data_IF_845625242618
#
_entry.id   IF_845625242618
#
_cell.length_a   1.000
_cell.length_b   1.000
_cell.length_c   1.000
_cell.angle_alpha   90.00
_cell.angle_beta   90.00
_cell.angle_gamma   90.00
#
_symmetry.space_group_name_H-M   'P 1'
#
loop_
_entity.id
_entity.type
_entity.pdbx_description
1 polymer ?
#
# COMPACT_ATOMS: atom_id res chain seq x y z
N UNK A 1 26.65 -1.46 -21.25
CA UNK A 1 25.11 -2.47 -21.27
C UNK A 1 25.87 -3.55 -20.69
N UNK A 2 25.68 -4.31 -19.87
CA UNK A 2 26.09 -5.68 -18.78
C UNK A 2 25.45 -6.60 -19.71
N UNK A 3 26.74 -7.65 -20.13
CA UNK A 3 26.22 -9.06 -20.85
C UNK A 3 26.51 -9.90 -20.08
N UNK A 4 25.31 -10.66 -20.26
CA UNK A 4 24.77 -11.83 -19.00
C UNK A 4 25.15 -13.08 -19.73
N UNK A 5 25.89 -13.76 -19.69
CA UNK A 5 26.02 -15.54 -20.36
C UNK A 5 25.38 -16.23 -19.26
N UNK A 6 24.37 -17.25 -19.55
CA UNK A 6 23.54 -18.27 -18.66
C UNK A 6 24.36 -19.29 -19.41
N UNK A 7 24.63 -20.48 -18.29
CA UNK A 7 25.09 -21.58 -18.79
C UNK A 7 24.12 -22.55 -18.59
N UNK A 8 23.28 -23.28 -19.07
CA UNK A 8 22.27 -24.38 -18.40
C UNK A 8 22.84 -25.13 -17.31
N UNK A 9 22.24 -25.14 -16.53
CA UNK A 9 22.88 -26.03 -15.32
C UNK A 9 21.83 -27.27 -14.70
N UNK A 10 22.05 -28.04 -13.78
CA UNK A 10 20.82 -28.75 -13.12
C UNK A 10 21.03 -27.86 -11.55
N UNK A 11 20.35 -27.37 -11.30
CA UNK A 11 19.45 -26.64 -10.30
C UNK A 11 19.08 -27.90 -9.48
N UNK A 12 19.53 -27.49 -8.09
CA UNK A 12 19.40 -28.35 -6.59
C UNK A 12 19.23 -27.62 -5.50
N UNK A 13 18.40 -28.11 -4.64
CA UNK A 13 18.92 -27.33 -3.70
C UNK A 13 17.44 -26.10 -2.75
N UNK A 14 17.22 -25.60 -1.45
CA UNK A 14 16.59 -24.84 -0.59
C UNK A 14 17.22 -23.44 -1.09
N UNK A 15 15.61 -22.66 -1.66
CA UNK A 15 16.11 -21.12 -1.81
C UNK A 15 14.72 -20.69 -0.87
N UNK A 16 15.18 -19.74 0.18
CA UNK A 16 14.12 -19.00 0.99
C UNK A 16 13.43 -17.82 -0.32
N UNK A 17 12.57 -17.78 0.04
CA UNK A 17 11.88 -16.83 -0.81
C UNK A 17 12.17 -15.72 -0.65
N UNK A 18 11.96 -14.52 -0.79
CA UNK A 18 11.99 -13.18 -0.21
C UNK A 18 10.71 -12.64 0.28
N UNK A 19 10.68 -11.96 1.39
CA UNK A 19 9.19 -11.67 1.93
C UNK A 19 8.30 -10.66 0.81
N UNK A 20 6.90 -10.68 1.20
CA UNK A 20 6.07 -10.23 -0.12
C UNK A 20 5.73 -8.56 0.20
N UNK A 21 6.57 -7.97 -0.89
CA UNK A 21 6.85 -6.36 -0.71
C UNK A 21 5.46 -5.90 -0.77
N UNK A 22 4.17 -6.99 -1.67
CA UNK A 22 3.11 -6.80 -1.71
C UNK A 22 1.68 -6.60 -0.43
N UNK A 23 2.70 -7.46 0.54
CA UNK A 23 2.13 -7.60 1.82
C UNK A 23 2.67 -6.69 2.83
N UNK A 24 4.23 -6.41 2.89
CA UNK A 24 4.91 -5.33 3.63
C UNK A 24 4.71 -4.27 3.64
N UNK A 25 4.09 -3.49 2.35
CA UNK A 25 3.19 -2.66 1.89
C UNK A 25 2.26 -1.76 3.08
N UNK A 26 1.72 -3.06 2.85
CA UNK A 26 -0.04 -3.23 3.95
C UNK A 26 0.06 -3.17 5.39
N UNK A 27 0.95 -3.97 5.10
CA UNK A 27 1.12 -4.14 7.21
C UNK A 27 1.89 -2.86 7.62
N UNK A 28 2.58 -2.92 6.77
CA UNK A 28 3.27 -1.49 7.78
C UNK A 28 2.41 -0.08 7.39
N UNK A 29 1.43 0.42 6.51
CA UNK A 29 0.20 1.24 6.67
C UNK A 29 -1.01 1.09 7.78
N UNK A 30 -1.16 -0.32 7.96
CA UNK A 30 -1.50 -0.69 9.49
C UNK A 30 -1.50 -0.51 10.56
N UNK A 31 0.51 -0.61 10.65
CA UNK A 31 1.05 -0.74 11.55
C UNK A 31 1.27 1.17 11.90
N UNK A 32 1.67 1.74 11.06
CA UNK A 32 1.57 3.14 11.32
C UNK A 32 0.58 3.88 11.95
N UNK A 33 -0.67 3.22 11.47
CA UNK A 33 -2.09 3.90 11.76
C UNK A 33 -2.42 3.12 12.79
N UNK A 34 -2.00 2.15 13.36
CA UNK A 34 -3.09 1.38 14.55
C UNK A 34 -2.13 2.77 16.32
N UNK A 35 -2.80 2.32 17.41
CA UNK A 35 -2.81 3.13 18.83
C UNK A 35 -1.66 2.43 19.45
N UNK A 36 -0.40 1.64 18.63
CA UNK A 36 0.51 1.05 19.57
C UNK A 36 1.63 0.66 18.91
N UNK A 37 2.96 0.07 19.54
CA UNK A 37 3.80 -0.35 18.67
C UNK A 37 3.65 -1.75 18.16
N UNK A 38 3.85 -1.82 16.77
CA UNK A 38 3.83 -3.38 16.17
C UNK A 38 5.07 -3.56 15.87
N UNK A 39 5.41 -4.86 15.25
CA UNK A 39 6.72 -5.43 15.13
C UNK A 39 6.62 -6.49 13.96
N UNK A 40 7.30 -5.92 12.36
CA UNK A 40 6.88 -7.15 11.65
C UNK A 40 8.52 -7.65 11.62
N UNK A 41 8.52 -8.89 10.96
CA UNK A 41 9.45 -9.42 10.76
C UNK A 41 9.53 -10.02 9.52
N UNK A 42 10.87 -11.08 9.05
CA UNK A 42 10.95 -10.80 7.63
C UNK A 42 10.98 -9.65 6.60
N UNK A 43 10.85 -8.58 6.91
CA UNK A 43 10.86 -7.53 6.25
C UNK A 43 12.59 -7.35 5.43
N UNK A 44 12.10 -7.40 3.93
CA UNK A 44 13.34 -6.55 2.73
C UNK A 44 12.95 -5.67 2.59
N UNK A 45 14.29 -5.01 2.83
CA UNK A 45 14.47 -3.57 2.59
C UNK A 45 14.47 -3.77 0.85
N UNK A 46 13.77 -2.79 0.29
CA UNK A 46 13.89 -1.71 -0.87
C UNK A 46 13.89 -0.74 -1.48
N UNK A 47 14.19 0.03 -2.35
CA UNK A 47 13.71 1.17 -2.55
C UNK A 47 11.40 1.64 -2.57
N UNK A 48 11.64 0.71 -2.79
CA UNK A 48 9.95 0.98 -2.77
C UNK A 48 9.60 1.10 -1.25
N UNK A 49 10.24 0.16 -0.46
CA UNK A 49 9.90 -0.20 1.04
C UNK A 49 10.66 1.00 2.06
N UNK A 50 11.49 1.72 1.34
CA UNK A 50 12.20 2.54 1.80
C UNK A 50 11.13 4.13 1.75
N UNK A 51 11.15 4.35 0.48
CA UNK A 51 9.88 5.35 0.19
C UNK A 51 8.72 5.22 0.93
N UNK A 52 7.93 4.22 1.03
CA UNK A 52 7.00 4.03 1.81
C UNK A 52 7.32 4.13 3.72
N UNK A 53 7.83 3.77 4.14
CA UNK A 53 8.81 3.91 5.48
C UNK A 53 8.84 5.81 5.89
N UNK A 54 9.24 6.18 4.81
CA UNK A 54 9.86 7.69 4.53
C UNK A 54 8.46 8.23 4.87
N UNK A 55 7.67 7.82 4.06
CA UNK A 55 6.39 8.73 3.70
C UNK A 55 5.43 8.63 5.03
N UNK A 56 5.60 7.07 5.69
CA UNK A 56 4.93 7.08 6.85
C UNK A 56 5.31 8.53 7.96
N UNK A 57 6.91 8.12 7.63
CA UNK A 57 7.18 9.20 8.90
C UNK A 57 6.51 11.27 8.93
N UNK A 58 6.08 11.05 7.16
CA UNK A 58 5.19 12.61 7.20
C UNK A 58 3.78 12.36 7.71
N UNK A 59 3.30 11.19 7.72
CA UNK A 59 2.23 10.56 8.64
C UNK A 59 1.93 10.92 9.79
N UNK A 60 2.95 10.85 10.73
CA UNK A 60 3.39 10.70 11.86
C UNK A 60 4.07 9.45 12.67
N UNK A 61 4.08 8.49 11.93
CA UNK A 61 4.26 7.15 12.41
C UNK A 61 6.35 7.03 12.11
N UNK A 62 6.74 6.62 13.04
CA UNK A 62 8.25 6.46 13.56
C UNK A 62 8.53 4.75 13.41
N UNK A 63 9.56 4.86 11.75
CA UNK A 63 10.29 3.35 12.18
C UNK A 63 11.25 2.98 12.52
N UNK A 64 11.69 1.75 12.99
CA UNK A 64 12.71 1.40 13.23
C UNK A 64 13.21 0.19 12.36
N UNK A 65 14.49 -0.01 11.69
CA UNK A 65 14.68 -1.61 11.15
C UNK A 65 15.97 -1.72 11.59
N UNK A 66 15.79 -3.12 12.26
CA UNK A 66 17.07 -4.10 13.11
C UNK A 66 16.97 -5.25 12.31
N UNK A 67 17.91 -5.18 11.77
CA UNK A 67 17.92 -6.91 10.79
C UNK A 67 16.59 -6.74 9.85
N UNK A 68 16.50 -8.12 9.88
CA UNK A 68 15.15 -8.35 9.24
C UNK A 68 13.46 -7.54 9.28
N UNK A 69 13.94 -7.12 11.32
CA UNK A 69 12.60 -6.85 12.16
C UNK A 69 12.32 -5.31 11.50
N UNK A 70 11.44 -4.97 11.54
CA UNK A 70 10.82 -2.84 11.38
C UNK A 70 9.78 -2.75 12.71
N UNK A 71 10.09 -2.01 13.95
CA UNK A 71 9.47 -1.35 14.58
C UNK A 71 8.92 -0.17 14.27
N UNK A 72 7.20 -0.36 14.26
CA UNK A 72 7.18 0.74 13.57
C UNK A 72 5.58 0.91 14.64
N UNK A 73 6.50 2.75 15.57
CA UNK A 73 5.50 3.44 16.48
C UNK A 73 4.04 4.57 15.83
N UNK A 74 3.34 4.66 16.38
CA UNK A 74 2.70 5.69 16.34
C UNK A 74 2.86 7.21 16.36
N UNK A 75 2.67 7.86 15.87
CA UNK A 75 3.30 9.61 16.55
C UNK A 75 1.89 10.11 16.01
N UNK A 76 2.72 11.94 15.74
CA UNK A 76 1.61 12.71 15.30
C UNK A 76 1.93 12.96 13.80
N UNK A 77 1.18 13.28 12.87
CA UNK A 77 1.27 13.43 11.61
C UNK A 77 1.92 15.34 11.48
N UNK A 78 3.01 14.87 11.02
CA UNK A 78 3.45 16.28 10.88
C UNK A 78 3.31 17.34 9.22
N UNK A 79 3.07 16.22 8.52
CA UNK A 79 2.69 16.79 7.40
C UNK A 79 3.65 17.23 6.76
N UNK A 80 3.92 17.84 5.05
CA UNK A 80 4.82 18.26 4.05
C UNK A 80 5.00 17.45 3.20
N UNK A 81 6.10 17.24 2.94
CA UNK A 81 6.08 16.44 1.56
C UNK A 81 6.32 14.86 2.10
N UNK A 82 5.42 14.31 1.18
CA UNK A 82 6.23 12.17 0.85
C UNK A 82 6.95 12.33 -0.53
N UNK A 83 8.35 12.10 0.09
CA UNK A 83 8.91 11.26 -1.39
C UNK A 83 8.69 10.50 -1.50
N UNK A 84 8.27 9.83 -2.94
CA UNK A 84 7.86 8.16 -3.27
C UNK A 84 8.53 7.60 -3.79
N UNK A 85 9.91 7.92 -3.96
CA UNK A 85 10.87 7.37 -5.15
C UNK A 85 9.73 7.22 -6.86
N UNK A 86 10.01 6.05 -6.99
CA UNK A 86 9.78 5.40 -7.96
C UNK A 86 8.75 4.49 -7.92
N UNK A 87 8.17 4.68 -6.54
CA UNK A 87 6.80 3.69 -5.62
C UNK A 87 5.43 4.12 -5.90
N UNK A 88 4.84 2.94 -7.45
CA UNK A 88 3.57 3.87 -7.74
C UNK A 88 2.74 3.25 -6.21
N UNK A 89 3.09 2.46 -5.61
CA UNK A 89 2.49 1.71 -4.34
C UNK A 89 2.92 2.44 -3.49
N UNK A 90 3.44 3.67 -2.80
CA UNK A 90 3.84 4.15 -1.81
C UNK A 90 3.10 5.46 -2.48
N UNK A 91 2.49 5.68 -3.81
CA UNK A 91 2.31 7.18 -4.14
C UNK A 91 0.52 7.09 -3.80
N UNK A 92 0.27 5.65 -4.17
CA UNK A 92 -1.43 5.81 -4.42
C UNK A 92 -1.54 5.07 -3.17
N UNK A 93 -1.31 4.30 -2.10
CA UNK A 93 -1.60 4.05 -0.74
C UNK A 93 -1.37 5.39 -0.11
N UNK A 94 -0.82 6.30 0.22
CA UNK A 94 -0.66 6.99 1.07
C UNK A 94 -1.36 8.15 0.95
N UNK A 95 -1.86 8.77 -0.60
CA UNK A 95 -2.58 10.13 -0.89
C UNK A 95 -3.93 9.44 0.19
N UNK A 96 -5.06 8.79 0.06
CA UNK A 96 -6.21 8.79 1.02
C UNK A 96 -6.19 9.22 2.02
N UNK A 97 -5.14 8.12 2.64
CA UNK A 97 -4.85 8.27 4.13
C UNK A 97 -4.04 10.09 4.81
N UNK A 98 -3.65 10.80 4.26
CA UNK A 98 -3.12 11.69 3.86
C UNK A 98 -3.95 12.45 4.30
N UNK A 99 -5.20 12.61 2.99
CA UNK A 99 -6.64 13.33 3.10
C UNK A 99 -7.12 13.29 4.52
N UNK A 100 -7.18 11.81 4.90
CA UNK A 100 -7.97 11.71 6.01
C UNK A 100 -7.33 12.37 7.39
N UNK A 101 -5.79 12.50 7.52
CA UNK A 101 -5.06 12.56 8.76
C UNK A 101 -4.68 14.38 8.73
N UNK A 102 -4.40 15.17 7.24
CA UNK A 102 -4.15 16.02 6.96
C UNK A 102 -5.04 17.17 8.23
N UNK A 103 -6.22 17.26 8.03
CA UNK A 103 -7.13 17.97 8.80
C UNK A 103 -7.40 18.81 7.75
N UNK A 104 -7.59 18.62 6.46
CA UNK A 104 -7.60 19.88 5.56
C UNK A 104 -6.28 20.56 4.83
N UNK A 105 -5.08 20.74 5.82
CA UNK A 105 -4.00 21.09 4.96
C UNK A 105 -3.08 20.78 3.88
N UNK A 106 -2.11 20.93 3.36
CA UNK A 106 -1.97 20.81 1.95
C UNK A 106 -0.72 20.18 1.78
N UNK A 107 -0.63 18.83 1.45
CA UNK A 107 0.40 17.84 1.27
C UNK A 107 0.74 17.77 -0.20
N UNK A 108 2.32 17.51 -0.18
CA UNK A 108 3.18 17.21 -1.38
C UNK A 108 3.88 15.72 -1.38
N UNK A 109 3.21 15.50 -2.75
CA UNK A 109 4.24 14.44 -3.02
C UNK A 109 5.33 14.58 -4.07
N UNK A 110 6.50 14.46 -3.77
CA UNK A 110 7.30 13.74 -5.00
C UNK A 110 7.62 12.37 -5.40
N UNK A 111 7.95 12.32 -7.14
CA UNK A 111 7.74 10.76 -7.21
C UNK A 111 9.56 11.59 -8.09
N UNK A 112 9.90 10.41 -8.50
CA UNK A 112 11.12 10.43 -9.30
C UNK A 112 11.19 9.24 -10.46
N UNK A 113 11.84 9.85 -11.90
CA UNK A 113 11.68 8.96 -13.09
C UNK A 113 10.22 8.92 -13.83
N UNK A 114 9.51 7.87 -13.88
CA UNK A 114 8.53 8.38 -14.49
C UNK A 114 7.29 8.19 -13.58
N UNK A 115 7.44 7.97 -12.34
CA UNK A 115 6.49 7.82 -11.30
C UNK A 115 5.34 8.78 -11.80
N UNK A 116 5.08 10.19 -11.91
CA UNK A 116 4.24 11.10 -12.08
C UNK A 116 3.79 11.26 -13.55
N UNK A 117 3.69 10.47 -14.17
CA UNK A 117 3.39 10.16 -15.53
C UNK A 117 2.85 9.20 -15.46
N UNK A 118 2.53 8.17 -14.55
CA UNK A 118 1.59 7.38 -14.25
C UNK A 118 0.24 7.71 -13.98
N UNK A 119 -0.71 6.89 -14.53
CA UNK A 119 -2.49 7.72 -14.43
C UNK A 119 -2.59 7.70 -12.83
N UNK A 120 -3.02 9.01 -12.76
CA UNK A 120 -3.72 8.86 -11.03
C UNK A 120 -5.31 9.67 -11.61
N UNK A 121 -5.91 9.77 -12.72
CA UNK A 121 -7.10 9.66 -12.95
C UNK A 121 -8.27 9.20 -12.14
N UNK A 122 -7.90 7.67 -11.54
CA UNK A 122 -9.06 7.90 -10.61
C UNK A 122 -9.02 8.87 -9.31
N UNK A 123 -8.18 8.89 -9.00
CA UNK A 123 -8.00 10.00 -7.78
C UNK A 123 -8.74 11.32 -8.14
N UNK A 124 -8.13 11.87 -9.23
CA UNK A 124 -8.56 12.98 -9.73
C UNK A 124 -9.86 13.10 -9.84
N UNK A 125 -10.75 12.87 -10.33
CA UNK A 125 -12.23 12.46 -10.25
C UNK A 125 -12.69 12.66 -9.28
N UNK A 126 -12.56 11.19 -8.47
CA UNK A 126 -12.98 11.56 -7.19
C UNK A 126 -12.85 12.99 -6.53
N UNK A 127 -11.18 13.30 -6.34
CA UNK A 127 -11.02 14.82 -5.83
C UNK A 127 -12.01 15.78 -6.83
N UNK A 128 -12.28 15.93 -7.46
CA UNK A 128 -13.11 17.22 -8.35
C UNK A 128 -14.63 16.83 -7.76
N UNK A 129 -15.19 15.65 -7.41
CA UNK A 129 -16.58 15.34 -6.47
C UNK A 129 -16.51 15.89 -5.86
N UNK A 130 -15.49 15.44 -4.61
CA UNK A 130 -15.33 16.10 -3.30
C UNK A 130 -14.84 17.00 -2.74
N UNK A 131 -14.57 17.81 -3.88
CA UNK A 131 -14.00 19.27 -2.97
C UNK A 131 -12.48 18.88 -2.93
N UNK A 132 -12.03 17.82 -3.15
CA UNK A 132 -10.14 18.15 -2.62
C UNK A 132 -9.46 19.19 -4.06
N UNK A 133 -8.83 19.86 -3.72
CA UNK A 133 -7.77 20.75 -4.83
C UNK A 133 -7.11 19.95 -4.47
N UNK A 134 -6.10 20.15 -6.27
CA UNK A 134 -5.44 19.73 -6.60
C UNK A 134 -4.34 20.23 -7.58
N UNK A 135 -2.88 19.74 -7.55
CA UNK A 135 -2.35 20.37 -8.24
C UNK A 135 -0.96 19.67 -8.97
N UNK A 136 -0.68 19.44 -10.26
CA UNK A 136 0.63 18.58 -10.57
C UNK A 136 1.61 19.25 -11.23
N UNK A 137 2.86 19.74 -10.78
CA UNK A 137 3.86 20.48 -10.86
C UNK A 137 5.09 19.58 -11.33
N UNK A 138 5.13 19.45 -12.57
CA UNK A 138 6.29 18.42 -12.91
C UNK A 138 6.14 16.85 -12.23
N UNK A 139 7.11 17.01 -11.35
CA UNK A 139 7.26 15.57 -10.60
C UNK A 139 6.69 15.78 -8.93
N UNK A 140 5.75 16.46 -9.07
CA UNK A 140 5.22 16.98 -7.71
C UNK A 140 3.39 16.94 -7.76
N UNK A 141 3.03 16.45 -7.47
CA UNK A 141 1.32 16.36 -6.88
C UNK A 141 1.28 16.84 -5.34
N UNK A 142 0.51 17.91 -5.39
CA UNK A 142 -0.11 18.70 -4.46
C UNK A 142 -1.21 18.66 -4.00
N UNK A 143 -2.02 18.29 -3.23
CA UNK A 143 -3.38 17.74 -2.83
C UNK A 143 -3.51 18.63 -1.26
N UNK A 144 -4.78 19.46 -1.32
CA UNK A 144 -5.28 19.81 -0.46
C UNK A 144 -6.77 19.78 -0.22
N UNK A 145 -7.72 19.05 1.22
CA UNK A 145 -8.55 18.99 1.42
C UNK A 145 -8.73 18.19 2.10
N UNK A 146 -9.93 17.30 2.52
CA UNK A 146 -10.54 15.86 3.69
C UNK A 146 -10.95 15.09 2.59
N UNK A 147 -10.49 13.99 3.47
CA UNK A 147 -11.26 12.65 2.79
C UNK A 147 -12.44 12.73 3.30
N UNK A 148 -13.56 12.75 2.96
CA UNK A 148 -14.96 12.68 3.69
C UNK A 148 -15.61 11.34 3.46
N UNK A 149 -16.21 10.95 4.40
CA UNK A 149 -17.06 9.70 4.89
C UNK A 149 -18.35 9.59 3.51
N UNK A 150 -18.69 8.66 3.27
CA UNK A 150 -19.51 8.70 2.13
C UNK A 150 -19.20 7.41 0.93
N UNK A 151 -20.04 7.50 -0.17
CA UNK A 151 -19.75 7.08 -1.64
C UNK A 151 -18.76 7.21 -2.15
N UNK A 152 -17.98 5.89 -3.05
CA UNK A 152 -16.99 6.46 -3.48
C UNK A 152 -17.35 5.66 -4.67
N UNK A 153 -17.24 5.96 -6.18
CA UNK A 153 -17.31 5.21 -7.14
C UNK A 153 -16.00 5.16 -7.99
N UNK A 154 -15.86 4.26 -8.40
CA UNK A 154 -14.30 4.54 -9.25
C UNK A 154 -14.27 3.12 -10.24
N UNK A 155 -13.67 2.91 -11.00
CA UNK A 155 -12.94 1.67 -12.25
C UNK A 155 -12.21 0.77 -11.40
N UNK A 156 -12.36 -0.42 -11.45
CA UNK A 156 -11.26 -1.30 -11.02
C UNK A 156 -10.45 -1.80 -12.30
N UNK A 157 -10.21 -1.15 -13.67
CA UNK A 157 -9.68 -1.64 -14.48
C UNK A 157 -8.47 -1.04 -14.38
N UNK A 158 -8.07 0.22 -14.06
CA UNK A 158 -6.93 0.78 -13.77
C UNK A 158 -5.64 0.15 -13.12
N UNK A 159 -6.13 -0.24 -11.45
CA UNK A 159 -5.88 -0.49 -10.93
C UNK A 159 -6.05 -0.61 -9.76
N UNK A 160 -6.04 -1.83 -8.61
CA UNK A 160 -5.96 -2.11 -7.48
C UNK A 160 -5.37 -1.02 -6.35
N UNK A 161 -4.67 -0.70 -7.27
CA UNK A 161 -3.88 0.18 -5.51
C UNK A 161 -5.20 1.48 -5.19
N UNK A 162 -5.82 2.03 -6.10
CA UNK A 162 -6.64 2.90 -5.76
C UNK A 162 -7.82 2.41 -5.05
N UNK A 163 -8.29 1.30 -5.13
CA UNK A 163 -8.98 0.74 -4.23
C UNK A 163 -8.33 0.28 -2.93
N UNK A 164 -7.35 -0.06 -2.85
CA UNK A 164 -6.11 -0.20 -1.64
C UNK A 164 -5.92 0.91 -0.87
N UNK A 165 -5.39 2.31 -1.61
CA UNK A 165 -5.77 3.32 -0.58
C UNK A 165 -7.02 4.01 -0.22
N UNK A 166 -8.08 4.26 -0.99
CA UNK A 166 -9.32 4.23 -0.11
C UNK A 166 -9.64 3.75 0.79
N UNK A 167 -9.61 2.05 0.96
CA UNK A 167 -9.91 1.27 2.03
C UNK A 167 -9.02 1.90 3.20
N UNK A 168 -7.85 2.11 3.32
CA UNK A 168 -7.28 2.34 4.11
C UNK A 168 -7.39 3.84 4.85
N UNK A 169 -7.81 4.88 3.31
CA UNK A 169 -8.03 5.97 4.52
C UNK A 169 -9.53 6.35 4.22
N UNK A 170 -10.26 5.37 4.03
CA UNK A 170 -12.10 5.82 4.52
C UNK A 170 -11.74 4.86 5.64
N UNK A 171 -10.98 3.79 6.29
CA UNK A 171 -11.13 2.99 7.48
C UNK A 171 -10.76 4.02 8.58
N UNK A 172 -9.96 4.81 8.51
CA UNK A 172 -9.70 6.29 9.54
C UNK A 172 -10.14 7.17 9.62
N UNK A 173 -11.68 7.18 9.49
CA UNK A 173 -12.74 7.92 9.73
C UNK A 173 -13.69 7.69 10.26
N UNK A 174 -14.36 8.74 10.92
CA UNK A 174 -15.34 8.29 11.90
C UNK A 174 -16.91 7.73 11.54
N UNK A 175 -17.55 8.36 10.44
CA UNK A 175 -18.33 7.70 9.62
C UNK A 175 -18.03 6.74 8.45
N UNK A 176 -19.23 6.27 8.30
CA UNK A 176 -19.38 4.58 7.39
C UNK A 176 -19.09 5.29 5.93
N UNK A 177 -18.72 4.75 4.79
CA UNK A 177 -17.93 4.74 3.90
C UNK A 177 -18.50 3.38 3.10
N UNK A 178 -18.24 3.73 1.49
CA UNK A 178 -18.93 2.83 1.01
C UNK A 178 -17.71 2.99 -0.59
N UNK A 179 -17.17 1.74 -0.87
CA UNK A 179 -16.68 1.72 -2.08
C UNK A 179 -17.31 0.97 -2.93
N UNK A 180 -17.86 1.85 -4.47
CA UNK A 180 -18.63 0.76 -5.99
C UNK A 180 -17.43 0.63 -6.77
N UNK A 181 -17.31 -0.73 -6.98
CA UNK A 181 -16.43 -0.76 -8.43
C UNK A 181 -17.62 -0.89 -9.60
N UNK A 182 -17.20 0.28 -10.42
CA UNK A 182 -18.06 0.27 -11.30
C UNK A 182 -18.10 -0.49 -12.70
N UNK A 183 -17.11 -1.52 -12.92
CA UNK A 183 -16.75 -2.10 -14.10
C UNK A 183 -15.91 -3.48 -13.17
N UNK A 184 -15.03 -4.22 -14.10
CA UNK A 184 -14.29 -5.12 -13.43
C UNK A 184 -13.09 -5.03 -12.96
N UNK A 185 -12.86 -5.44 -11.13
CA UNK A 185 -11.65 -5.41 -10.45
C UNK A 185 -10.68 -6.44 -11.11
N UNK A 186 -9.58 -5.46 -11.91
CA UNK A 186 -8.50 -6.33 -12.22
C UNK A 186 -7.44 -6.71 -10.90
N UNK A 187 -7.12 -7.24 -10.63
CA UNK A 187 -6.05 -8.06 -9.96
C UNK A 187 -6.40 -8.28 -8.31
N UNK A 188 -8.05 -8.18 -8.09
CA UNK A 188 -8.23 -8.87 -6.59
C UNK A 188 -7.59 -9.31 -5.74
N UNK A 189 -6.30 -10.40 -5.57
CA UNK A 189 -6.10 -10.42 -5.10
C UNK A 189 -5.09 -9.91 -4.31
N UNK A 190 -4.87 -8.55 -4.55
CA UNK A 190 -3.92 -7.54 -4.19
C UNK A 190 -4.90 -6.89 -3.27
N UNK A 191 -6.30 -6.59 -3.78
CA UNK A 191 -7.10 -6.17 -2.47
C UNK A 191 -7.24 -7.03 -1.73
N UNK A 192 -7.16 -8.25 -1.93
CA UNK A 192 -7.79 -9.18 -0.24
C UNK A 192 -6.25 -9.20 0.05
N UNK A 193 -5.17 -9.52 -0.01
CA UNK A 193 -4.28 -8.89 0.40
C UNK A 193 -4.40 -7.64 1.33
N UNK A 194 -4.90 -6.50 0.87
CA UNK A 194 -5.32 -5.40 1.82
C UNK A 194 -6.40 -5.29 3.16
N UNK A 195 -7.47 -6.28 2.42
CA UNK A 195 -8.33 -6.65 3.46
C UNK A 195 -7.66 -7.81 4.12
N UNK A 196 -6.71 -8.62 4.33
CA UNK A 196 -6.09 -9.58 5.14
C UNK A 196 -5.13 -8.39 6.26
N UNK A 197 -4.76 -7.58 5.88
CA UNK A 197 -4.19 -6.78 6.55
C UNK A 197 -4.86 -6.16 7.84
N UNK A 198 -5.82 -5.68 6.93
CA UNK A 198 -6.68 -4.72 7.52
C UNK A 198 -7.14 -5.33 8.83
N UNK A 199 -7.90 -6.90 8.01
CA UNK A 199 -8.45 -7.64 9.26
C UNK A 199 -7.45 -7.78 10.77
N UNK A 200 -6.15 -8.19 10.70
CA UNK A 200 -4.98 -8.20 11.78
C UNK A 200 -4.70 -7.08 12.09
N UNK A 201 -5.05 -6.18 11.39
CA UNK A 201 -4.91 -4.81 12.47
C UNK A 201 -6.25 -4.45 12.96
N UNK A 202 -7.35 -5.49 13.08
CA UNK A 202 -8.42 -5.41 13.86
C UNK A 202 -9.60 -4.53 13.11
N UNK A 203 -9.29 -4.21 12.22
CA UNK A 203 -10.27 -3.32 11.30
C UNK A 203 -11.19 -3.95 10.04
N UNK A 204 -12.37 -3.92 10.25
CA UNK A 204 -13.05 -4.80 9.46
C UNK A 204 -13.70 -4.25 7.99
N UNK A 205 -14.05 -4.55 6.67
CA UNK A 205 -14.47 -4.46 5.87
C UNK A 205 -15.34 -5.07 5.30
N UNK A 206 -16.77 -4.97 4.73
CA UNK A 206 -17.76 -5.84 4.20
C UNK A 206 -17.32 -6.08 2.57
N UNK A 207 -16.81 -6.71 2.16
CA UNK A 207 -16.59 -7.17 0.62
C UNK A 207 -17.80 -8.01 0.12
N UNK A 208 -18.60 -7.46 -0.89
CA UNK A 208 -19.43 -7.89 -1.57
C UNK A 208 -19.01 -8.64 -2.63
N UNK A 209 -18.52 -9.26 -3.29
CA UNK A 209 -17.71 -9.89 -4.69
C UNK A 209 -16.93 -9.20 -5.26
N UNK A 210 -15.95 -8.09 -4.69
CA UNK A 210 -15.21 -7.21 -5.34
C UNK A 210 -15.56 -5.84 -5.62
N UNK A 211 -17.14 -6.45 -5.90
CA UNK A 211 -18.28 -5.06 -6.79
C UNK A 211 -18.43 -3.62 -5.77
N UNK A 212 -18.17 -3.98 -4.53
CA UNK A 212 -18.58 -3.30 -3.58
C UNK A 212 -17.85 -3.68 -1.98
N UNK A 213 -17.47 -2.25 -1.46
CA UNK A 213 -16.65 -2.50 -0.28
C UNK A 213 -17.58 -1.29 0.98
N UNK A 214 -18.35 -2.03 2.23
CA UNK A 214 -18.50 -1.06 3.09
C UNK A 214 -17.63 -1.32 4.36
N UNK A 215 -17.07 0.11 4.59
CA UNK A 215 -16.14 0.46 5.56
C UNK A 215 -17.30 0.77 6.89
N UNK A 216 -17.26 0.33 8.08
CA UNK A 216 -18.17 1.17 8.91
C UNK A 216 -16.99 2.06 9.44
N UNK A 217 -17.29 3.12 10.05
CA UNK A 217 -16.67 4.03 10.84
C UNK A 217 -16.25 3.83 11.90
N UNK A 218 -15.44 4.79 12.73
CA UNK A 218 -15.11 4.85 13.91
C UNK A 218 -14.16 3.52 14.50
N UNK A 219 -13.53 2.93 13.75
CA UNK A 219 -12.51 1.90 13.60
C UNK A 219 -11.74 2.48 13.89
N UNK A 220 -10.36 1.57 14.79
CA UNK A 220 -9.42 1.95 15.14
C UNK A 220 -8.58 0.52 14.76
N UNK A 221 -7.45 0.99 14.30
CA UNK A 221 -6.00 -0.02 13.74
C UNK A 221 -5.65 -0.35 15.05
N UNK A 222 -5.52 -1.65 14.99
CA UNK A 222 -4.18 -2.15 16.44
C UNK A 222 -3.16 -2.70 16.67
N UNK A 223 -1.75 -2.74 16.81
CA UNK A 223 -0.76 -3.35 16.92
C UNK A 223 -0.68 -4.17 16.15
N UNK A 224 0.40 -4.42 15.30
CA UNK A 224 0.41 -5.88 14.12
C UNK A 224 1.08 -6.32 14.48
N UNK A 225 1.84 -7.60 15.00
CA UNK A 225 3.08 -8.05 15.11
C UNK A 225 2.89 -9.63 14.12
N UNK A 226 4.36 -10.04 13.76
CA UNK A 226 4.43 -10.90 13.11
C UNK A 226 5.33 -11.44 12.03
N UNK A 227 5.71 -12.20 11.29
CA UNK A 227 6.21 -12.31 10.29
C UNK A 227 5.69 -12.07 8.66
N UNK A 228 6.22 -11.05 8.19
CA UNK A 228 6.00 -11.02 6.73
C UNK A 228 5.80 -12.13 5.95
N UNK A 229 5.05 -12.78 5.41
CA UNK A 229 4.74 -13.76 4.35
C UNK A 229 5.59 -13.53 3.15
N UNK A 230 6.45 -14.62 2.44
CA UNK A 230 6.98 -14.49 1.56
C UNK A 230 5.94 -14.21 -0.21
N UNK A 231 7.21 -13.75 -0.79
CA UNK A 231 6.82 -13.51 -1.94
C UNK A 231 6.13 -14.84 -2.89
N UNK A 232 5.25 -14.83 -3.06
CA UNK A 232 4.34 -16.04 -4.11
C UNK A 232 4.91 -16.06 -5.40
N UNK A 233 4.96 -15.07 -5.89
CA UNK A 233 4.79 -14.74 -6.68
C UNK A 233 6.43 -14.91 -7.90
N UNK A 234 7.53 -14.57 -6.41
CA UNK A 234 8.93 -14.84 -6.84
C UNK A 234 9.01 -16.26 -6.73
N UNK A 235 8.27 -16.60 -5.68
CA UNK A 235 8.25 -18.43 -5.21
C UNK A 235 8.04 -19.11 -6.58
N UNK A 236 7.16 -18.73 -7.18
CA UNK A 236 6.50 -19.49 -8.70
C UNK A 236 7.12 -19.97 -9.68
N UNK A 237 8.19 -19.08 -9.37
CA UNK A 237 9.83 -19.56 -10.61
C UNK A 237 10.44 -20.69 -9.94
N UNK A 238 10.33 -21.21 -8.59
CA UNK A 238 10.84 -22.53 -8.40
C UNK A 238 10.47 -23.06 -8.17
N UNK A 239 8.93 -23.51 -7.71
CA UNK A 239 7.81 -24.20 -8.05
C UNK A 239 7.99 -24.91 -9.56
N UNK A 240 7.92 -24.05 -10.52
CA UNK A 240 7.54 -24.24 -11.67
C UNK A 240 9.24 -24.92 -12.02
N UNK A 241 10.47 -24.68 -11.71
CA UNK A 241 11.14 -25.29 -11.72
C UNK A 241 11.04 -27.07 -11.06
N UNK A 242 11.13 -27.37 -9.86
CA UNK A 242 10.52 -28.63 -8.97
C UNK A 242 9.77 -29.00 -10.01
N UNK A 243 8.62 -28.64 -10.47
CA UNK A 243 7.41 -28.99 -11.40
C UNK A 243 8.26 -29.69 -12.60
N UNK A 244 9.25 -29.02 -13.18
CA UNK A 244 9.92 -29.64 -14.39
C UNK A 244 11.28 -30.28 -14.05
N UNK A 245 11.19 -31.07 -12.71
CA UNK A 245 12.15 -32.02 -12.21
C UNK A 245 14.02 -31.41 -11.79
N UNK A 246 13.26 -30.32 -11.55
CA UNK A 246 14.64 -29.71 -10.79
C UNK A 246 15.12 -29.97 -9.75
N UNK A 247 14.32 -30.85 -8.75
CA UNK A 247 14.37 -30.68 -7.43
C UNK A 247 14.73 -29.36 -6.79
N UNK A 248 14.03 -28.29 -6.89
CA UNK A 248 13.97 -26.77 -5.93
C UNK A 248 13.10 -26.96 -4.96
N UNK A 249 13.35 -26.68 -3.65
CA UNK A 249 12.07 -26.87 -2.32
C UNK A 249 12.52 -25.49 -1.50
#
# INVERSE_FOLDING_TARGET
FMNLLITPAKLQGTVKVPASKSAAHRLLLCAAFANGESRLSGFSPSADMTATRNGLKALGAETELSGDTVLVRPGVPTGGEIDCGESGSTLRFLIPPALALSGGREIAFAGHGRLMERPLSPYFSLFEEKGVRWRQEGNRLVIQGKLLTGKYALSGKISSQFVTGLLLGLALLEGDSEILITDRLESKGYVDLTLCAMERAGVSVENRDHRRFFIPGGQKFRPVSGEIEGDRSEGAFFLGMDFLGRQVS
#
